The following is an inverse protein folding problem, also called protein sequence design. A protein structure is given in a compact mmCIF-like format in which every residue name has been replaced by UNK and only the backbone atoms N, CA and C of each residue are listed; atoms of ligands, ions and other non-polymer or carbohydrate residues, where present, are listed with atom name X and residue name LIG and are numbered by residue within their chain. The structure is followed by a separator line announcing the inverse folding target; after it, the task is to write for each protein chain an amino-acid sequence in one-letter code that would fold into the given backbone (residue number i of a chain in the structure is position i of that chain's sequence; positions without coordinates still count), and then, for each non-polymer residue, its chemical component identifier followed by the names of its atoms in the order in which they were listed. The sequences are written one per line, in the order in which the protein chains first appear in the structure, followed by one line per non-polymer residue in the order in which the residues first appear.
data_IF_178496806084
#
_entry.id   IF_178496806084
#
_cell.length_a   1.000
_cell.length_b   1.000
_cell.length_c   1.000
_cell.angle_alpha   90.00
_cell.angle_beta   90.00
_cell.angle_gamma   90.00
#
_symmetry.space_group_name_H-M   'P 1'
#
loop_
_entity.id
_entity.type
_entity.pdbx_description
1 polymer ?
#
# COMPACT_ATOMS: atom_id res chain seq x y z
N UNK A 1 2.84 0.45 37.93
CA UNK A 1 4.18 0.64 38.79
C UNK A 1 4.27 1.87 39.63
N UNK A 2 3.83 1.80 41.43
CA UNK A 2 3.75 2.04 42.27
C UNK A 2 4.14 1.69 43.32
N UNK A 3 5.36 2.80 43.67
CA UNK A 3 5.84 2.45 45.22
C UNK A 3 5.23 3.51 46.51
N UNK A 4 5.20 2.33 47.51
CA UNK A 4 5.27 3.52 48.74
C UNK A 4 5.52 2.27 50.07
N UNK A 5 6.69 3.01 51.02
CA UNK A 5 7.41 2.38 52.03
C UNK A 5 6.77 2.83 53.23
N UNK A 6 6.33 2.33 54.35
CA UNK A 6 7.56 1.55 55.34
C UNK A 6 6.47 0.81 56.45
N UNK A 7 6.33 0.13 57.25
CA UNK A 7 7.47 -0.13 57.82
C UNK A 7 7.02 -2.09 58.92
N UNK A 8 8.13 -2.66 59.14
CA UNK A 8 7.92 -3.63 60.09
C UNK A 8 8.25 -5.08 59.93
N UNK A 9 9.45 -5.79 60.14
CA UNK A 9 10.04 -7.28 60.60
C UNK A 9 9.64 -8.18 59.34
N UNK A 10 10.97 -8.97 59.53
CA UNK A 10 11.79 -9.40 58.96
C UNK A 10 11.53 -11.01 58.97
N UNK A 11 12.26 -11.53 58.10
CA UNK A 11 11.80 -13.42 57.55
C UNK A 11 11.28 -14.22 56.82
N UNK A 12 11.26 -13.66 55.12
CA UNK A 12 11.50 -14.87 54.50
C UNK A 12 11.40 -14.27 53.03
N UNK A 13 12.50 -14.86 52.49
CA UNK A 13 12.98 -14.31 50.62
C UNK A 13 12.24 -15.02 49.90
N UNK A 14 11.16 -14.74 49.57
CA UNK A 14 10.36 -14.92 48.75
C UNK A 14 10.55 -14.18 47.45
N UNK A 15 11.18 -14.71 46.51
CA UNK A 15 11.71 -14.33 44.92
C UNK A 15 9.77 -14.35 44.21
N UNK A 16 9.01 -13.26 44.53
CA UNK A 16 7.66 -12.64 44.11
C UNK A 16 7.95 -12.15 42.93
N UNK A 17 7.45 -13.12 41.76
CA UNK A 17 7.40 -13.11 40.16
C UNK A 17 5.71 -12.66 40.36
N UNK A 18 6.01 -11.46 39.35
CA UNK A 18 5.02 -10.61 39.07
C UNK A 18 3.48 -10.33 39.37
N UNK A 19 3.24 -9.62 39.80
CA UNK A 19 1.50 -9.05 40.54
C UNK A 19 0.96 -8.16 39.66
N UNK A 20 -0.05 -8.64 39.39
CA UNK A 20 -0.93 -8.32 38.54
C UNK A 20 -2.33 -7.57 39.56
N UNK A 21 -2.52 -6.35 39.67
CA UNK A 21 -3.72 -6.02 40.00
C UNK A 21 -4.64 -5.39 39.21
N UNK A 22 -5.65 -6.11 39.66
CA UNK A 22 -7.01 -5.97 38.74
C UNK A 22 -8.13 -4.54 39.59
N UNK A 23 -8.42 -3.34 39.20
CA UNK A 23 -9.01 -2.33 39.89
C UNK A 23 -10.15 -1.92 39.20
N UNK A 24 -11.14 -2.34 39.92
CA UNK A 24 -12.56 -1.81 39.49
C UNK A 24 -13.18 -0.90 41.41
N UNK A 25 -13.64 -0.14 40.67
CA UNK A 25 -14.34 1.33 42.25
C UNK A 25 -14.60 0.55 43.22
N UNK A 26 -14.83 -0.67 43.52
CA UNK A 26 -14.81 -1.24 45.10
C UNK A 26 -13.71 -2.35 45.28
N UNK A 27 -13.48 -1.92 46.01
CA UNK A 27 -11.89 -2.31 46.86
C UNK A 27 -11.18 -3.54 46.16
N UNK A 28 -9.69 -2.91 44.99
CA UNK A 28 -9.84 -4.17 43.89
C UNK A 28 -9.09 -5.43 44.41
N UNK A 29 -9.61 -6.38 44.13
CA UNK A 29 -9.16 -7.86 44.82
C UNK A 29 -7.75 -8.07 44.50
N UNK A 30 -7.13 -8.65 44.84
CA UNK A 30 -6.06 -8.98 44.27
C UNK A 30 -5.24 -10.25 44.12
N UNK A 31 -4.62 -10.86 43.18
CA UNK A 31 -4.32 -12.26 42.52
C UNK A 31 -3.52 -12.27 42.72
N UNK A 32 -2.28 -13.22 43.45
CA UNK A 32 -0.93 -13.22 43.40
C UNK A 32 -0.20 -14.69 42.16
N UNK A 33 -0.08 -14.29 41.02
CA UNK A 33 0.55 -15.98 40.76
C UNK A 33 1.65 -15.99 41.48
N UNK A 34 2.22 -17.63 41.63
CA UNK A 34 3.07 -17.95 41.82
C UNK A 34 4.33 -19.21 40.77
N UNK A 35 4.85 -19.81 41.55
CA UNK A 35 5.43 -21.05 40.70
C UNK A 35 4.39 -22.30 40.14
N UNK A 36 4.95 -23.01 38.96
CA UNK A 36 4.88 -24.03 38.48
C UNK A 36 4.47 -24.95 39.57
N UNK A 37 3.52 -25.77 39.29
CA UNK A 37 3.09 -26.31 40.99
C UNK A 37 3.88 -28.04 40.34
N UNK A 38 4.59 -28.12 41.29
CA UNK A 38 5.38 -29.53 41.60
C UNK A 38 5.19 -30.70 41.37
N UNK A 39 3.44 -30.75 41.79
CA UNK A 39 2.91 -32.09 41.59
C UNK A 39 2.11 -32.14 39.98
N UNK A 40 1.72 -31.25 39.47
CA UNK A 40 1.09 -30.99 38.05
C UNK A 40 1.85 -30.06 37.21
N UNK A 41 3.33 -29.95 36.38
CA UNK A 41 3.64 -29.27 35.31
C UNK A 41 2.62 -27.92 34.64
N UNK A 42 1.58 -28.83 34.91
CA UNK A 42 -0.16 -27.98 33.68
C UNK A 42 -1.07 -27.47 34.89
N UNK A 43 -0.53 -27.00 36.09
CA UNK A 43 -1.10 -26.11 37.28
C UNK A 43 0.11 -24.96 37.64
N UNK A 44 -0.41 -23.82 37.98
CA UNK A 44 0.02 -22.67 38.31
C UNK A 44 -0.34 -22.64 39.95
N UNK A 45 0.75 -22.34 40.99
CA UNK A 45 0.09 -21.77 42.00
C UNK A 45 -0.20 -20.10 42.12
N UNK A 46 -1.61 -20.10 42.39
CA UNK A 46 -2.21 -18.64 43.22
C UNK A 46 -2.65 -18.11 44.39
N UNK A 47 -2.34 -17.13 44.43
CA UNK A 47 -3.00 -16.99 46.05
C UNK A 47 -3.88 -15.49 46.22
N UNK A 48 -5.09 -15.64 46.62
CA UNK A 48 -6.18 -14.70 47.01
C UNK A 48 -5.91 -14.03 48.05
N UNK A 49 -5.32 -12.75 47.73
CA UNK A 49 -4.61 -11.72 48.75
C UNK A 49 -5.57 -11.57 49.86
N UNK A 50 -7.16 -11.01 49.55
CA UNK A 50 -7.66 -10.95 50.59
C UNK A 50 -8.23 -12.41 51.77
N UNK A 51 -7.89 -13.11 51.21
CA UNK A 51 -8.58 -14.56 51.93
C UNK A 51 -6.66 -15.61 52.17
N UNK A 52 -6.36 -15.05 52.04
CA UNK A 52 -4.78 -15.54 52.15
C UNK A 52 -4.92 -17.16 51.45
N UNK A 53 -5.99 -17.61 50.92
CA UNK A 53 -6.11 -19.05 50.40
C UNK A 53 -4.76 -19.07 49.02
N UNK A 54 -4.63 -20.68 49.10
CA UNK A 54 -3.41 -20.91 47.89
C UNK A 54 -4.31 -21.88 47.25
N UNK A 55 -4.37 -21.71 45.32
CA UNK A 55 -5.27 -22.49 44.92
C UNK A 55 -3.84 -22.69 43.36
N UNK A 56 -4.82 -24.14 43.04
CA UNK A 56 -3.80 -24.30 41.78
C UNK A 56 -4.72 -23.85 40.53
N UNK A 57 -4.25 -23.30 39.34
CA UNK A 57 -4.99 -22.50 38.54
C UNK A 57 -4.36 -23.55 37.39
N UNK A 58 -5.07 -24.07 36.33
CA UNK A 58 -4.40 -24.39 34.96
C UNK A 58 -3.33 -23.41 34.41
N UNK A 59 -2.25 -23.91 34.19
CA UNK A 59 -1.09 -22.88 33.22
C UNK A 59 -1.13 -22.02 32.18
N UNK A 60 -2.19 -22.33 31.11
CA UNK A 60 -2.68 -21.55 30.63
C UNK A 60 -3.09 -20.03 30.88
N UNK A 61 -3.85 -19.92 32.04
CA UNK A 61 -4.08 -18.92 32.97
C UNK A 61 -3.08 -18.33 32.78
N UNK A 62 -2.07 -18.46 33.48
CA UNK A 62 -1.16 -17.87 33.18
C UNK A 62 -0.57 -16.80 32.69
N UNK A 63 -0.60 -17.09 31.09
CA UNK A 63 -0.89 -16.37 30.19
C UNK A 63 -1.40 -14.98 29.70
N UNK A 64 -3.44 -15.09 30.23
CA UNK A 64 -4.01 -14.00 29.78
C UNK A 64 -3.89 -13.45 31.31
N UNK A 65 -3.44 -13.80 32.25
CA UNK A 65 -3.36 -13.11 33.55
C UNK A 65 -2.01 -11.93 33.51
N UNK A 66 -1.13 -12.44 32.94
CA UNK A 66 -0.21 -11.92 32.54
C UNK A 66 0.40 -10.90 31.51
N UNK A 67 -1.01 -10.35 31.20
CA UNK A 67 -1.20 -9.76 29.82
C UNK A 67 -0.72 -7.79 30.08
N UNK A 68 0.42 -7.51 29.77
CA UNK A 68 0.89 -6.23 30.24
C UNK A 68 -0.08 -4.60 29.82
N UNK A 69 -0.32 -3.76 30.81
CA UNK A 69 -1.12 -3.26 30.12
C UNK A 69 -0.81 -2.47 28.53
N UNK A 70 0.53 -2.51 28.19
CA UNK A 70 1.41 -2.37 26.99
C UNK A 70 -0.03 -3.06 25.69
N UNK A 71 0.34 -4.74 26.14
CA UNK A 71 -0.37 -5.90 25.06
C UNK A 71 -2.11 -5.66 25.45
N UNK A 72 -2.49 -4.48 25.79
CA UNK A 72 -4.14 -3.81 25.58
C UNK A 72 -4.40 -3.04 24.78
N UNK A 73 -3.31 -2.06 24.83
CA UNK A 73 -3.69 -1.14 23.63
C UNK A 73 -3.95 -1.50 22.22
N UNK A 74 -4.78 -0.42 21.87
CA UNK A 74 -4.62 -0.91 20.01
C UNK A 74 -3.65 -0.80 19.40
N UNK A 75 -2.70 -2.31 18.70
CA UNK A 75 -1.89 -2.32 18.27
C UNK A 75 -1.78 -1.96 16.65
N UNK A 76 -2.64 -1.45 16.48
CA UNK A 76 -2.65 -0.66 14.96
C UNK A 76 -1.58 0.33 14.77
N UNK A 77 -0.89 0.92 13.78
CA UNK A 77 0.06 1.83 13.45
C UNK A 77 -1.05 3.20 12.89
N UNK A 78 -2.15 2.54 12.22
CA UNK A 78 -3.14 4.28 11.89
C UNK A 78 -4.45 3.81 11.36
N UNK A 79 -5.57 4.38 11.87
CA UNK A 79 -6.92 4.29 11.10
C UNK A 79 -7.26 5.01 10.19
N UNK A 80 -7.63 5.19 9.44
CA UNK A 80 -7.91 5.77 8.07
C UNK A 80 -9.48 5.78 7.82
N UNK A 81 -10.15 6.44 7.54
CA UNK A 81 -11.45 6.38 7.05
C UNK A 81 -11.18 6.60 5.87
N UNK A 82 -11.63 5.70 5.08
CA UNK A 82 -11.51 5.86 3.33
C UNK A 82 -12.71 6.41 2.66
N UNK A 83 -13.69 6.94 3.68
CA UNK A 83 -15.22 7.84 3.11
C UNK A 83 -14.20 8.93 2.61
N UNK A 84 -13.75 9.69 3.28
CA UNK A 84 -13.66 10.95 3.41
C UNK A 84 -12.00 11.37 2.84
N UNK A 85 -11.13 10.37 2.78
CA UNK A 85 -10.19 10.26 1.58
C UNK A 85 -10.34 10.71 -0.02
N UNK A 86 -9.01 11.69 0.53
CA UNK A 86 -9.30 12.53 -1.07
C UNK A 86 -8.10 12.71 -1.43
N UNK A 87 -6.85 12.79 -0.43
CA UNK A 87 -5.59 12.90 -0.73
C UNK A 87 -4.58 11.92 -0.27
N UNK A 88 -3.20 11.77 -0.54
CA UNK A 88 -2.16 10.80 -0.10
C UNK A 88 -1.59 11.74 -0.45
N UNK A 89 -0.56 12.59 0.48
CA UNK A 89 0.62 13.33 0.03
C UNK A 89 1.87 11.95 0.76
N UNK A 90 3.03 11.48 0.09
CA UNK A 90 4.25 10.75 -0.08
C UNK A 90 5.09 11.67 -0.30
N UNK A 91 6.05 12.44 1.24
CA UNK A 91 6.83 13.41 1.12
C UNK A 91 8.32 12.74 1.66
N UNK A 92 9.27 12.54 0.96
CA UNK A 92 10.90 12.19 1.05
C UNK A 92 11.59 13.71 0.87
N UNK A 93 12.25 14.12 1.92
CA UNK A 93 13.23 15.26 1.53
C UNK A 93 14.11 15.01 1.31
N UNK A 94 14.25 16.08 0.50
CA UNK A 94 15.03 16.34 -1.09
C UNK A 94 14.67 15.22 -2.25
N UNK A 95 13.32 14.81 -2.25
CA UNK A 95 13.55 14.11 -3.42
C UNK A 95 12.08 14.89 -3.78
N UNK A 96 11.34 15.66 -3.27
CA UNK A 96 9.61 16.33 -3.71
C UNK A 96 9.42 15.05 -3.37
N UNK A 97 7.68 15.70 -3.26
CA UNK A 97 6.70 14.84 -3.05
C UNK A 97 5.58 14.40 -3.86
N UNK A 98 5.49 13.10 -3.71
CA UNK A 98 4.34 12.33 -4.86
C UNK A 98 3.14 12.66 -4.08
N UNK A 99 2.09 13.14 -5.00
CA UNK A 99 0.52 13.43 -4.43
C UNK A 99 -0.77 12.78 -5.20
N UNK A 100 -1.15 12.15 -4.61
CA UNK A 100 -2.31 11.12 -5.52
C UNK A 100 -3.16 11.99 -4.87
N UNK A 101 -4.06 12.34 -5.59
CA UNK A 101 -5.23 12.69 -5.44
C UNK A 101 -6.59 11.47 -5.99
N UNK A 102 -7.85 12.00 -5.27
CA UNK A 102 -9.14 11.51 -5.42
C UNK A 102 -9.79 12.22 -6.49
N UNK A 103 -10.36 11.94 -7.72
CA UNK A 103 -11.26 13.02 -8.74
C UNK A 103 -12.06 12.07 -9.30
N UNK A 104 -13.54 12.41 -8.60
CA UNK A 104 -14.62 11.58 -9.63
C UNK A 104 -14.84 10.23 -9.56
N UNK A 105 -13.95 9.67 -8.28
CA UNK A 105 -14.15 8.37 -7.53
C UNK A 105 -13.10 7.35 -8.36
N UNK A 106 -11.88 8.28 -9.14
CA UNK A 106 -10.59 7.66 -9.54
C UNK A 106 -9.76 8.23 -8.89
N UNK A 107 -8.48 7.80 -8.84
CA UNK A 107 -7.32 8.36 -8.28
C UNK A 107 -6.47 8.65 -10.06
N UNK A 108 -5.45 9.78 -8.86
CA UNK A 108 -4.83 10.21 -10.06
C UNK A 108 -3.45 10.94 -9.09
N UNK A 109 -2.37 11.28 -10.10
CA UNK A 109 -0.77 11.48 -9.70
C UNK A 109 -0.63 13.16 -9.82
N UNK A 110 -1.38 14.49 -8.33
CA UNK A 110 -1.22 15.42 -8.88
C UNK A 110 -0.15 15.89 -9.22
N UNK A 111 0.80 15.39 -8.43
CA UNK A 111 2.41 15.57 -8.85
C UNK A 111 2.47 15.27 -10.01
N UNK A 112 2.34 14.85 -10.91
CA UNK A 112 2.58 14.68 -12.25
C UNK A 112 1.58 14.42 -13.68
N UNK A 113 0.79 16.24 -13.45
CA UNK A 113 -0.11 16.65 -14.89
C UNK A 113 -1.39 15.56 -14.83
N UNK A 114 -1.77 15.70 -13.30
CA UNK A 114 -3.10 14.59 -12.98
C UNK A 114 -3.17 13.18 -13.61
N UNK A 115 -1.70 12.97 -14.01
CA UNK A 115 -1.61 11.17 -15.02
C UNK A 115 -2.38 10.17 -13.92
N UNK A 116 -3.12 9.29 -14.50
CA UNK A 116 -4.28 8.53 -13.54
C UNK A 116 -3.31 7.53 -12.78
N UNK A 117 -3.34 7.19 -12.23
CA UNK A 117 -3.16 6.56 -11.27
C UNK A 117 -3.78 5.07 -10.88
N UNK A 118 -2.91 3.77 -10.66
CA UNK A 118 -3.26 2.67 -10.57
C UNK A 118 -3.71 2.57 -8.77
N UNK A 119 -5.29 2.45 -8.89
CA UNK A 119 -6.28 2.66 -7.79
C UNK A 119 -6.38 1.41 -7.12
N UNK A 120 -6.08 0.32 -7.40
CA UNK A 120 -5.48 -0.81 -6.75
C UNK A 120 -4.00 -1.36 -6.53
N UNK A 121 -3.31 -0.09 -6.60
CA UNK A 121 -1.65 0.04 -5.78
C UNK A 121 -2.07 1.30 -4.70
N UNK A 122 -2.96 2.11 -5.19
CA UNK A 122 -3.45 3.16 -4.12
C UNK A 122 -3.83 2.30 -2.17
N UNK A 123 -4.98 1.86 -2.95
CA UNK A 123 -5.79 0.93 -2.30
C UNK A 123 -5.04 -0.62 -1.59
N UNK A 124 -3.82 -1.04 -2.42
CA UNK A 124 -2.69 -1.88 -1.35
C UNK A 124 -1.94 -1.09 -0.14
N UNK A 125 -1.30 0.06 -0.92
CA UNK A 125 -0.98 1.21 0.60
C UNK A 125 -1.67 1.20 1.44
N UNK A 126 -3.27 1.75 1.14
CA UNK A 126 -4.17 1.83 2.30
C UNK A 126 -4.58 0.68 3.04
N UNK A 127 -4.36 -0.64 2.66
CA UNK A 127 -4.81 -1.88 3.14
C UNK A 127 -3.41 -1.90 4.04
N UNK A 128 -2.02 -1.99 3.54
CA UNK A 128 -1.14 -2.23 4.68
C UNK A 128 -0.96 -1.85 5.49
N UNK A 129 -1.36 -0.41 5.60
CA UNK A 129 -1.19 0.64 6.30
C UNK A 129 -2.15 0.25 8.03
N UNK A 130 -3.02 0.42 7.24
CA UNK A 130 -4.41 -0.29 8.16
C UNK A 130 -4.13 -1.44 8.54
N UNK A 131 -3.94 -2.55 8.16
CA UNK A 131 -3.68 -3.84 8.88
C UNK A 131 -2.20 -3.79 9.39
N UNK A 132 -1.10 -3.13 9.35
CA UNK A 132 0.28 -3.13 10.36
C UNK A 132 -0.16 -3.26 11.63
N UNK A 133 -0.22 -4.59 12.41
CA UNK A 133 -0.34 -4.92 13.86
C UNK A 133 1.32 -5.55 14.16
N UNK A 134 1.28 -5.35 15.61
CA UNK A 134 2.05 -5.54 16.16
C UNK A 134 3.37 -4.77 16.50
N UNK A 135 2.72 -3.31 16.12
CA UNK A 135 3.74 -2.24 16.57
C UNK A 135 4.36 -1.92 18.29
N UNK A 136 5.33 -2.39 18.01
CA UNK A 136 6.14 -2.21 19.51
C UNK A 136 6.19 -0.69 20.26
N UNK A 137 5.25 -0.63 21.39
CA UNK A 137 5.22 1.07 21.71
C UNK A 137 6.84 1.03 22.52
N UNK A 138 7.88 1.72 21.95
CA UNK A 138 9.26 2.00 22.16
C UNK A 138 9.41 3.58 23.33
N UNK A 139 8.59 4.41 22.95
CA UNK A 139 8.26 5.19 24.13
C UNK A 139 7.03 6.13 24.24
N UNK A 140 5.75 6.04 25.32
CA UNK A 140 4.73 6.32 25.69
C UNK A 140 4.50 8.02 24.97
N UNK A 141 5.66 8.62 25.50
CA UNK A 141 6.22 10.36 25.47
C UNK A 141 7.46 10.46 24.55
N UNK A 142 6.70 10.52 23.95
CA UNK A 142 8.62 11.50 22.83
C UNK A 142 8.86 12.69 23.04
N UNK A 143 9.89 12.52 23.98
CA UNK A 143 10.50 13.35 24.86
C UNK A 143 11.94 13.38 23.99
N UNK A 144 12.74 12.37 23.03
CA UNK A 144 13.63 12.75 22.24
C UNK A 144 13.26 12.41 20.70
N UNK A 145 12.73 12.99 19.93
CA UNK A 145 12.45 12.92 18.46
C UNK A 145 13.99 12.58 17.68
N UNK A 146 15.05 13.28 17.76
CA UNK A 146 16.16 12.76 17.31
C UNK A 146 17.16 11.68 17.63
N UNK A 147 16.76 11.01 18.65
CA UNK A 147 17.02 9.04 19.13
C UNK A 147 16.25 8.68 18.19
N UNK A 148 15.10 8.76 17.33
CA UNK A 148 14.26 8.02 16.75
C UNK A 148 14.46 8.41 15.09
N UNK A 149 15.13 9.67 15.10
CA UNK A 149 14.83 10.26 13.42
C UNK A 149 13.78 10.85 13.14
N UNK A 150 13.18 10.98 14.07
CA UNK A 150 11.57 11.50 14.20
C UNK A 150 11.79 13.44 13.92
N UNK A 151 12.63 13.77 14.34
CA UNK A 151 12.85 15.19 14.09
C UNK A 151 13.05 15.77 12.30
N UNK A 152 13.79 14.41 11.56
CA UNK A 152 14.13 14.87 10.11
C UNK A 152 13.79 13.61 9.95
N UNK A 153 12.19 13.25 9.86
CA UNK A 153 11.59 11.67 9.30
C UNK A 153 11.95 11.80 8.06
N UNK A 154 12.15 10.49 7.67
CA UNK A 154 12.82 10.02 6.16
C UNK A 154 12.19 9.93 4.96
N UNK A 155 11.16 9.84 5.67
CA UNK A 155 9.44 9.37 5.13
C UNK A 155 8.43 9.85 5.69
N UNK A 156 7.53 10.91 4.98
CA UNK A 156 6.22 11.34 5.99
C UNK A 156 5.15 10.84 4.60
N UNK A 157 3.87 10.70 5.70
CA UNK A 157 2.74 9.81 5.01
C UNK A 157 1.55 10.96 5.72
N UNK A 158 1.33 11.55 4.73
CA UNK A 158 -0.24 12.53 4.84
C UNK A 158 -1.32 12.20 4.36
N UNK A 159 -2.32 11.99 5.14
CA UNK A 159 -4.05 11.38 4.59
C UNK A 159 -4.62 12.73 4.80
N UNK A 160 -5.28 13.40 4.03
CA UNK A 160 -6.46 14.26 4.01
C UNK A 160 -7.30 14.14 3.11
N UNK A 161 -8.38 14.84 3.56
CA UNK A 161 -10.09 15.22 3.38
C UNK A 161 -10.03 16.38 2.60
N UNK A 162 -11.00 16.74 1.22
CA UNK A 162 -11.71 17.96 1.28
C UNK A 162 -12.76 18.06 1.42
N UNK A 163 -13.23 18.67 2.95
CA UNK A 163 -14.15 18.29 3.80
C UNK A 163 -15.07 19.57 2.87
N UNK A 164 -16.15 18.82 2.41
CA UNK A 164 -16.96 19.49 1.76
C UNK A 164 -18.91 19.27 2.54
N UNK A 165 -19.37 19.00 3.51
CA UNK A 165 -20.48 19.08 3.74
C UNK A 165 -20.99 20.70 2.75
N UNK A 166 -21.44 20.65 1.96
CA UNK A 166 -22.02 21.75 1.19
C UNK A 166 -21.21 22.39 0.74
N UNK A 167 -19.93 22.32 0.18
CA UNK A 167 -19.31 23.37 -0.83
C UNK A 167 -19.02 22.72 -1.94
N UNK A 168 -18.28 23.26 -3.11
CA UNK A 168 -17.34 22.72 -4.07
C UNK A 168 -16.16 22.28 -3.59
N UNK A 169 -15.52 20.75 -3.67
CA UNK A 169 -14.54 20.29 -3.50
C UNK A 169 -13.36 22.01 -3.39
N UNK A 170 -13.60 22.23 -4.83
CA UNK A 170 -12.27 23.28 -5.16
C UNK A 170 -12.14 24.37 -4.65
N UNK A 171 -13.83 24.53 -3.11
CA UNK A 171 -13.45 25.61 -2.21
C UNK A 171 -12.99 25.21 -0.82
N UNK A 172 -13.46 24.03 -0.53
CA UNK A 172 -12.86 23.25 0.90
C UNK A 172 -11.30 23.35 0.42
N UNK A 173 -10.74 24.07 1.97
CA UNK A 173 -9.22 23.82 1.89
C UNK A 173 -8.82 21.91 2.16
N UNK A 174 -7.39 21.80 1.85
CA UNK A 174 -7.09 20.81 2.47
C UNK A 174 -7.02 20.56 3.77
N UNK A 175 -7.36 19.56 4.65
CA UNK A 175 -7.71 19.10 5.83
C UNK A 175 -6.73 17.68 5.82
N UNK A 176 -5.36 17.69 6.74
CA UNK A 176 -5.33 16.62 7.06
C UNK A 176 -5.47 16.22 8.29
N UNK A 177 -5.81 14.98 8.38
CA UNK A 177 -6.61 13.87 9.26
C UNK A 177 -5.72 13.10 10.26
N UNK A 178 -4.63 12.51 9.37
CA UNK A 178 -3.68 11.66 9.31
C UNK A 178 -2.18 11.90 8.94
N UNK A 179 -1.31 11.82 9.53
CA UNK A 179 -0.04 11.74 9.23
C UNK A 179 1.05 10.60 9.72
N UNK A 180 1.85 9.98 8.95
CA UNK A 180 2.75 8.80 9.33
C UNK A 180 3.91 9.69 9.34
N UNK A 181 4.55 9.67 10.16
CA UNK A 181 6.39 9.70 10.15
C UNK A 181 6.76 8.61 10.17
N UNK A 182 7.85 8.60 9.44
CA UNK A 182 8.72 7.16 9.44
C UNK A 182 10.30 8.06 9.33
N UNK A 183 11.28 7.61 10.76
CA UNK A 183 12.10 8.00 11.39
C UNK A 183 13.45 6.76 10.55
N UNK A 184 14.56 6.59 11.71
CA UNK A 184 15.56 5.93 11.74
C UNK A 184 14.91 4.02 11.94
N UNK A 185 15.86 3.46 11.20
CA UNK A 185 15.79 2.09 11.01
C UNK A 185 16.79 1.22 11.88
N UNK A 186 16.25 -0.28 12.28
CA UNK A 186 17.37 -0.66 13.13
C UNK A 186 17.11 -2.23 13.04
N UNK A 187 17.68 -2.90 12.53
CA UNK A 187 17.38 -4.00 12.31
C UNK A 187 16.28 -4.41 11.12
N UNK A 188 15.43 -4.91 11.55
CA UNK A 188 14.09 -5.35 10.80
C UNK A 188 13.13 -4.24 11.11
N UNK A 189 13.06 -3.00 11.86
CA UNK A 189 12.19 -2.41 12.40
C UNK A 189 12.90 -0.68 11.98
N UNK A 190 11.41 -0.38 11.89
CA UNK A 190 11.63 1.49 11.77
C UNK A 190 10.60 2.53 12.58
N UNK A 191 11.56 3.08 12.95
CA UNK A 191 10.39 4.11 13.78
C UNK A 191 9.68 5.11 13.17
N UNK A 192 8.39 4.95 13.90
CA UNK A 192 7.01 5.67 13.34
C UNK A 192 6.51 6.45 14.02
N UNK A 193 6.08 7.65 14.15
CA UNK A 193 4.88 8.17 14.66
C UNK A 193 3.72 8.77 14.26
N UNK A 194 2.85 8.58 14.71
CA UNK A 194 1.62 9.00 14.16
C UNK A 194 1.77 10.64 14.70
N UNK A 195 1.53 11.65 13.97
CA UNK A 195 2.01 12.95 14.59
C UNK A 195 1.06 13.75 15.77
N UNK A 196 0.06 13.28 15.33
CA UNK A 196 -1.06 13.66 17.07
C UNK A 196 -0.95 12.98 17.71
N UNK A 197 -0.44 11.81 17.71
CA UNK A 197 0.16 11.09 18.92
C UNK A 197 1.32 11.49 19.72
N UNK A 198 1.42 11.24 21.20
CA UNK A 198 2.44 11.51 21.76
C UNK A 198 3.47 10.43 21.71
N UNK A 199 3.34 9.08 21.07
CA UNK A 199 4.09 7.65 21.41
C UNK A 199 4.87 7.42 20.12
N UNK A 200 6.15 6.79 20.21
CA UNK A 200 7.20 6.07 19.36
C UNK A 200 6.56 4.88 19.10
N UNK A 201 6.41 3.97 18.10
CA UNK A 201 6.28 2.99 17.91
C UNK A 201 7.21 2.69 17.19
N UNK A 202 7.71 0.96 16.74
CA UNK A 202 8.56 0.23 16.01
C UNK A 202 7.75 -0.43 15.10
N UNK A 203 7.74 -0.37 13.94
CA UNK A 203 6.92 -1.34 13.21
C UNK A 203 7.91 -1.95 12.00
N UNK A 204 7.45 -3.28 11.65
CA UNK A 204 8.32 -3.93 10.22
C UNK A 204 8.90 -2.80 9.16
N UNK A 205 10.34 -2.99 8.92
CA UNK A 205 10.87 -2.32 7.76
C UNK A 205 9.92 -2.72 6.69
N UNK A 206 9.57 -3.49 6.49
CA UNK A 206 9.12 -3.82 4.73
C UNK A 206 8.12 -2.83 5.20
N UNK A 207 7.17 -2.16 5.75
CA UNK A 207 6.15 -1.76 5.71
C UNK A 207 6.70 -0.41 5.00
N UNK A 208 7.25 0.22 5.18
CA UNK A 208 8.31 1.61 5.27
C UNK A 208 8.72 1.21 3.54
N UNK A 209 9.28 0.05 3.07
CA UNK A 209 9.76 -0.26 1.65
C UNK A 209 8.79 -0.34 1.08
N UNK A 210 7.40 -0.75 1.13
CA UNK A 210 6.45 -0.39 0.10
C UNK A 210 5.36 0.52 -0.41
N UNK A 211 6.07 1.37 0.38
CA UNK A 211 5.76 3.18 0.20
C UNK A 211 6.21 3.09 -0.98
N UNK A 212 5.99 3.21 -1.98
CA UNK A 212 7.29 3.97 -3.56
C UNK A 212 7.17 5.05 -3.51
N UNK A 213 7.80 5.93 -3.56
CA UNK A 213 8.49 7.14 -3.50
C UNK A 213 8.78 7.66 -4.74
N UNK A 214 8.99 6.97 -6.11
CA UNK A 214 8.64 7.19 -7.38
C UNK A 214 7.07 7.91 -7.65
N UNK A 215 6.77 8.64 -8.31
CA UNK A 215 5.60 8.91 -8.96
C UNK A 215 5.49 7.50 -9.56
N UNK A 216 6.11 7.14 -10.59
CA UNK A 216 5.85 6.39 -12.11
C UNK A 216 5.34 5.08 -11.83
N UNK A 217 5.91 4.67 -10.24
CA UNK A 217 4.93 3.17 -10.08
C UNK A 217 3.77 3.36 -9.29
N UNK A 218 2.94 4.58 -9.25
CA UNK A 218 1.60 4.93 -8.68
C UNK A 218 1.02 4.91 -10.13
N UNK A 219 1.65 5.12 -11.65
CA UNK A 219 0.72 5.30 -12.60
C UNK A 219 0.16 4.22 -13.18
N UNK A 220 -1.09 4.33 -13.63
CA UNK A 220 -2.20 3.33 -14.27
C UNK A 220 -1.20 2.32 -14.70
N UNK A 221 -1.56 1.23 -14.52
CA UNK A 221 -0.54 0.31 -15.98
C UNK A 221 -1.68 -0.63 -16.79
N UNK A 222 -2.86 -0.40 -17.22
CA UNK A 222 -3.81 -0.35 -18.18
C UNK A 222 -3.55 0.54 -19.05
N UNK A 223 -3.00 0.15 -20.05
CA UNK A 223 -3.22 0.66 -21.27
C UNK A 223 -4.24 1.61 -21.67
N UNK A 224 -4.91 1.09 -22.14
CA UNK A 224 -6.18 1.26 -23.06
C UNK A 224 -7.06 0.73 -22.59
N UNK A 225 -8.75 1.41 -22.37
CA UNK A 225 -9.65 1.57 -22.38
C UNK A 225 -10.72 1.07 -22.92
N UNK A 226 -11.07 0.47 -23.83
CA UNK A 226 -12.41 -0.17 -24.61
C UNK A 226 -12.12 -1.52 -24.80
N UNK A 227 -13.66 -1.79 -25.25
CA UNK A 227 -13.95 -3.17 -25.40
C UNK A 227 -13.54 -3.91 -26.84
N UNK A 228 -13.06 -4.99 -27.07
CA UNK A 228 -12.53 -5.44 -28.68
C UNK A 228 -13.50 -5.43 -29.20
N UNK A 229 -14.38 -5.12 -29.29
CA UNK A 229 -15.44 -5.12 -30.72
C UNK A 229 -15.66 -3.41 -31.00
N UNK A 230 -15.29 -2.61 -30.18
CA UNK A 230 -15.30 -1.15 -30.58
C UNK A 230 -14.08 -0.98 -31.40
N UNK A 231 -13.03 -1.61 -31.57
CA UNK A 231 -12.18 -1.75 -32.71
C UNK A 231 -12.19 -2.06 -33.80
N UNK A 232 -12.30 -1.22 -34.79
CA UNK A 232 -12.97 -0.87 -36.45
C UNK A 232 -11.67 -0.91 -37.21
N UNK A 233 -10.91 -0.64 -37.10
CA UNK A 233 -9.54 -0.73 -38.02
C UNK A 233 -8.14 -1.20 -37.07
N UNK A 234 -7.47 -2.03 -38.34
CA UNK A 234 -5.95 -1.90 -37.44
C UNK A 234 -5.22 -1.95 -38.45
N UNK A 235 -4.08 -0.90 -38.51
CA UNK A 235 -2.76 -1.20 -38.93
C UNK A 235 -1.60 -1.63 -38.35
N UNK A 236 -1.09 -2.69 -38.55
CA UNK A 236 0.14 -3.69 -38.20
C UNK A 236 1.20 -3.58 -39.07
N UNK A 237 2.67 -2.58 -38.17
CA UNK A 237 3.43 -2.05 -39.09
C UNK A 237 5.10 -2.59 -38.82
N UNK A 238 5.29 -3.76 -39.52
CA UNK A 238 7.06 -3.92 -39.04
C UNK A 238 8.01 -3.72 -40.26
N UNK A 239 8.15 -4.79 -40.84
CA UNK A 239 9.36 -4.52 -42.63
C UNK A 239 8.36 -4.31 -43.18
N UNK A 240 6.78 -4.76 -43.21
CA UNK A 240 5.50 -4.72 -43.95
C UNK A 240 4.58 -4.30 -43.31
N UNK A 241 3.79 -3.72 -44.35
CA UNK A 241 2.46 -2.32 -43.19
C UNK A 241 1.28 -3.57 -43.76
N UNK A 242 0.28 -4.12 -42.89
CA UNK A 242 -0.56 -5.03 -42.88
C UNK A 242 -1.76 -3.99 -42.75
N UNK A 243 -3.02 -4.09 -42.80
CA UNK A 243 -3.96 -3.17 -42.30
C UNK A 243 -5.57 -3.92 -43.08
N UNK A 244 -6.14 -4.08 -41.75
CA UNK A 244 -7.57 -4.51 -41.71
C UNK A 244 -8.64 -3.32 -41.32
N UNK A 245 -9.90 -3.62 -41.68
CA UNK A 245 -11.33 -2.96 -41.44
C UNK A 245 -12.62 -3.99 -41.46
N UNK A 246 -12.93 -3.56 -39.99
CA UNK A 246 -14.22 -4.49 -40.02
C UNK A 246 -15.28 -3.99 -40.70
N UNK A 247 -16.03 -4.51 -41.74
CA UNK A 247 -17.10 -4.24 -42.17
C UNK A 247 -18.53 -4.47 -41.32
N UNK A 248 -19.68 -3.89 -41.84
CA UNK A 248 -20.66 -4.23 -41.07
C UNK A 248 -21.27 -5.01 -40.70
N UNK A 249 -21.02 -6.31 -41.33
CA UNK A 249 -21.88 -7.80 -40.76
C UNK A 249 -20.41 -8.08 -39.69
N UNK A 250 -19.49 -7.06 -39.05
CA UNK A 250 -18.65 -7.81 -37.92
C UNK A 250 -17.27 -8.57 -38.49
N UNK A 251 -17.56 -8.88 -40.33
CA UNK A 251 -16.53 -9.43 -40.46
C UNK A 251 -15.18 -8.77 -41.18
N UNK A 252 -14.08 -8.80 -40.76
CA UNK A 252 -12.49 -8.47 -41.27
C UNK A 252 -12.12 -8.50 -43.10
N UNK A 253 -11.99 -7.61 -43.78
CA UNK A 253 -11.99 -7.20 -45.07
C UNK A 253 -10.33 -6.79 -44.95
N UNK A 254 -9.41 -7.24 -45.73
CA UNK A 254 -7.96 -6.52 -46.27
C UNK A 254 -8.80 -4.70 -46.64
N UNK A 255 -7.79 -4.18 -46.04
CA UNK A 255 -7.53 -3.02 -46.78
C UNK A 255 -6.44 -2.98 -47.29
N UNK A 256 -5.38 -3.38 -46.63
CA UNK A 256 -3.75 -3.87 -47.36
C UNK A 256 -3.16 -4.78 -47.12
N UNK A 257 -3.13 -5.54 -47.70
CA UNK A 257 -2.64 -7.33 -47.99
C UNK A 257 -3.53 -7.88 -48.83
N UNK A 258 -2.91 -9.41 -48.16
CA UNK A 258 -3.90 -10.47 -49.48
C UNK A 258 -4.38 -11.52 -48.61
N UNK A 259 -4.68 -12.62 -48.93
CA UNK A 259 -4.53 -14.41 -48.55
C UNK A 259 -5.64 -14.18 -47.54
N UNK A 260 -6.05 -15.19 -47.25
CA UNK A 260 -6.85 -15.32 -45.97
C UNK A 260 -7.17 -15.00 -44.91
N UNK A 261 -8.09 -14.47 -44.21
CA UNK A 261 -7.86 -13.45 -42.73
C UNK A 261 -8.41 -15.07 -41.62
N UNK A 262 -7.46 -14.91 -40.61
CA UNK A 262 -7.65 -15.94 -39.69
C UNK A 262 -8.47 -14.82 -38.29
N UNK A 263 -9.30 -14.85 -38.50
CA UNK A 263 -10.36 -14.20 -37.61
C UNK A 263 -10.62 -14.84 -35.99
N UNK A 264 -9.61 -15.77 -35.75
CA UNK A 264 -9.32 -16.15 -34.52
C UNK A 264 -8.28 -15.56 -33.72
N UNK A 265 -6.94 -15.52 -35.05
CA UNK A 265 -6.17 -14.67 -34.48
C UNK A 265 -6.08 -12.69 -34.17
N UNK A 266 -7.24 -12.63 -35.28
CA UNK A 266 -7.73 -10.66 -35.07
C UNK A 266 -8.28 -10.75 -34.00
N UNK A 267 -9.10 -11.52 -33.18
CA UNK A 267 -9.37 -11.47 -32.16
C UNK A 267 -9.09 -11.45 -31.23
N UNK A 268 -7.95 -12.54 -31.16
CA UNK A 268 -6.62 -12.59 -29.79
C UNK A 268 -6.36 -11.77 -29.90
N UNK A 269 -5.78 -10.84 -31.17
CA UNK A 269 -5.04 -9.29 -31.29
C UNK A 269 -5.98 -8.39 -30.26
N UNK A 270 -7.14 -8.14 -30.89
CA UNK A 270 -7.98 -7.06 -29.56
C UNK A 270 -8.09 -7.35 -28.68
N UNK A 271 -8.17 -8.63 -28.02
CA UNK A 271 -8.29 -8.91 -27.21
C UNK A 271 -7.07 -8.43 -26.19
N UNK A 272 -5.92 -8.96 -26.35
CA UNK A 272 -4.72 -8.40 -26.47
C UNK A 272 -4.15 -6.78 -25.89
N UNK A 273 -4.80 -5.94 -27.22
CA UNK A 273 -4.93 -4.75 -26.92
C UNK A 273 -5.52 -4.02 -26.25
N UNK A 274 -7.11 -4.38 -25.70
CA UNK A 274 -7.92 -4.03 -25.25
C UNK A 274 -8.01 -4.00 -23.34
N UNK A 275 -6.90 -5.63 -23.61
CA UNK A 275 -6.50 -5.96 -21.99
C UNK A 275 -4.65 -5.76 -21.95
N UNK A 276 -4.30 -4.93 -22.60
CA UNK A 276 -2.86 -4.85 -22.62
C UNK A 276 -2.51 -3.98 -21.33
N UNK A 277 -1.96 -4.20 -20.16
CA UNK A 277 -1.19 -3.57 -19.11
C UNK A 277 0.51 -3.98 -19.47
N UNK A 278 1.01 -2.63 -18.74
CA UNK A 278 2.06 -2.36 -18.77
C UNK A 278 2.67 -3.48 -17.25
N UNK A 279 4.01 -3.72 -17.28
CA UNK A 279 4.56 -4.36 -15.93
C UNK A 279 4.98 -3.43 -15.19
N UNK A 280 5.60 -2.28 -15.36
CA UNK A 280 5.44 -0.84 -15.06
C UNK A 280 5.86 0.37 -15.97
N UNK A 281 6.38 1.33 -14.91
CA UNK A 281 6.65 2.57 -16.12
C UNK A 281 8.00 2.65 -16.08
N UNK A 282 8.64 3.47 -16.99
CA UNK A 282 10.22 3.80 -17.08
C UNK A 282 10.36 5.40 -17.52
N UNK A 283 9.43 5.93 -16.70
CA UNK A 283 9.48 7.40 -16.91
C UNK A 283 9.94 7.90 -18.67
N UNK A 284 10.39 9.03 -18.43
CA UNK A 284 10.66 9.31 -19.81
C UNK A 284 11.19 8.78 -20.44
N UNK A 285 10.69 8.76 -22.45
CA UNK A 285 11.12 8.09 -23.30
C UNK A 285 13.16 8.04 -23.30
N UNK A 286 13.65 7.43 -23.93
CA UNK A 286 15.13 7.32 -23.99
C UNK A 286 15.44 6.50 -24.90
N UNK A 287 16.93 6.91 -26.10
CA UNK A 287 16.99 6.62 -27.04
C UNK A 287 17.03 5.12 -27.65
N UNK A 288 17.64 4.25 -25.48
CA UNK A 288 17.82 2.87 -25.60
C UNK A 288 16.76 2.27 -25.79
N UNK A 289 15.33 2.87 -25.72
CA UNK A 289 14.36 2.38 -25.36
C UNK A 289 13.71 2.16 -27.13
N UNK A 290 15.11 1.98 -27.85
CA UNK A 290 14.14 1.61 -29.35
C UNK A 290 13.09 2.08 -30.17
N UNK A 291 12.16 3.21 -29.55
CA UNK A 291 10.77 3.58 -30.01
C UNK A 291 10.85 4.13 -31.25
N UNK A 292 11.98 4.78 -31.76
CA UNK A 292 12.55 5.29 -32.85
C UNK A 292 13.20 4.24 -34.32
N UNK A 293 13.19 3.49 -33.70
CA UNK A 293 13.19 2.35 -34.69
C UNK A 293 12.68 0.86 -34.25
N UNK A 294 10.87 0.91 -34.34
CA UNK A 294 10.49 0.23 -33.47
C UNK A 294 10.53 -1.04 -34.11
N UNK A 295 10.23 -2.61 -33.82
CA UNK A 295 10.26 -3.43 -33.69
C UNK A 295 8.66 -4.00 -34.45
N UNK A 296 7.60 -3.41 -33.72
CA UNK A 296 6.17 -3.47 -34.08
C UNK A 296 5.83 -2.01 -33.75
N UNK A 297 4.87 -1.42 -34.54
CA UNK A 297 3.88 -0.57 -34.79
C UNK A 297 2.08 -0.86 -34.58
N UNK A 298 1.53 -0.56 -33.68
CA UNK A 298 -0.24 -0.97 -33.81
C UNK A 298 -0.52 0.06 -34.00
N UNK A 299 -0.98 0.65 -34.99
CA UNK A 299 -2.51 1.63 -35.68
C UNK A 299 -3.55 0.91 -35.39
N UNK A 300 -4.98 1.66 -34.50
CA UNK A 300 -5.92 1.40 -34.62
C UNK A 300 -6.93 2.22 -34.20
N UNK A 301 -8.23 2.06 -34.66
CA UNK A 301 -9.42 3.17 -34.69
C UNK A 301 -10.39 2.57 -33.49
N UNK A 302 -11.16 3.25 -32.42
CA UNK A 302 -12.09 2.28 -31.82
C UNK A 302 -13.62 3.44 -31.97
N UNK A 303 -13.51 3.99 -32.83
CA UNK A 303 -15.28 4.48 -33.10
C UNK A 303 -15.48 4.03 -34.43
N UNK A 304 -16.74 3.90 -34.95
CA UNK A 304 -17.07 3.82 -36.76
C UNK A 304 -16.85 4.71 -37.69
N UNK A 305 -16.51 5.54 -37.48
CA UNK A 305 -16.32 6.52 -38.03
C UNK A 305 -14.49 7.06 -38.15
N UNK A 306 -13.87 6.29 -37.97
CA UNK A 306 -12.57 6.13 -38.01
C UNK A 306 -11.63 7.38 -36.98
N UNK A 307 -12.36 8.38 -36.44
CA UNK A 307 -11.56 9.61 -36.05
C UNK A 307 -11.09 9.46 -34.59
N UNK A 308 -11.61 8.03 -33.91
CA UNK A 308 -11.00 7.91 -32.56
C UNK A 308 -9.53 7.34 -32.90
N UNK A 309 -8.03 7.51 -33.60
CA UNK A 309 -7.24 6.87 -33.12
C UNK A 309 -6.22 6.65 -31.94
N UNK A 310 -5.51 5.17 -31.82
CA UNK A 310 -4.65 5.23 -31.03
C UNK A 310 -3.30 4.38 -31.67
N UNK A 311 -2.27 4.72 -30.94
CA UNK A 311 -0.92 4.19 -31.59
C UNK A 311 -0.68 3.14 -30.79
N UNK A 312 0.28 1.73 -30.96
CA UNK A 312 1.18 1.54 -29.55
C UNK A 312 2.42 0.99 -30.21
N UNK A 313 3.27 1.57 -30.31
CA UNK A 313 4.77 1.25 -30.76
C UNK A 313 5.95 0.61 -29.51
N UNK A 314 5.91 -0.16 -30.29
CA UNK A 314 7.02 -1.83 -28.96
C UNK A 314 8.67 -1.52 -29.97
N UNK A 315 9.32 -1.25 -28.78
CA UNK A 315 10.74 -0.78 -29.37
C UNK A 315 11.51 -1.76 -28.92
N UNK A 316 12.97 -1.60 -27.92
CA UNK A 316 13.90 -2.60 -28.28
C UNK A 316 13.46 -3.37 -26.51
N UNK A 317 14.03 -4.45 -26.65
CA UNK A 317 14.07 -5.61 -25.19
C UNK A 317 14.44 -4.33 -24.07
N UNK A 318 13.30 -4.47 -23.03
CA UNK A 318 14.41 -3.67 -21.32
C UNK A 318 14.86 -4.86 -20.75
N UNK A 319 14.78 -6.35 -20.85
CA UNK A 319 14.93 -7.38 -20.76
C UNK A 319 14.61 -8.74 -21.24
N UNK A 320 15.47 -10.06 -20.84
CA UNK A 320 14.90 -11.08 -21.61
C UNK A 320 13.42 -11.50 -21.22
N UNK A 321 12.67 -10.90 -20.62
CA UNK A 321 11.54 -11.51 -20.35
C UNK A 321 9.54 -10.10 -20.87
N UNK A 322 10.98 -8.57 -21.06
CA UNK A 322 9.77 -7.23 -21.61
C UNK A 322 10.04 -6.95 -22.62
N UNK A 323 9.35 -5.98 -23.50
CA UNK A 323 9.90 -5.01 -24.37
C UNK A 323 9.53 -3.84 -23.76
N UNK A 324 10.46 -2.70 -24.35
CA UNK A 324 9.87 -1.27 -24.36
C UNK A 324 8.53 -1.07 -24.91
N UNK A 325 7.25 -0.12 -24.51
CA UNK A 325 6.58 0.05 -25.08
C UNK A 325 6.30 1.81 -25.12
N UNK A 326 5.50 2.11 -26.09
CA UNK A 326 4.78 3.74 -26.05
C UNK A 326 3.27 3.67 -26.52
N UNK A 327 2.29 4.67 -25.73
CA UNK A 327 0.85 4.51 -26.31
C UNK A 327 1.33 6.13 -26.61
N UNK A 328 0.53 6.74 -27.86
CA UNK A 328 -0.33 8.20 -27.96
C UNK A 328 -0.84 8.67 -26.87
N UNK A 329 -1.78 7.75 -26.39
CA UNK A 329 -2.68 8.00 -24.96
C UNK A 329 -1.79 8.56 -23.90
N UNK A 330 -0.58 8.26 -23.40
CA UNK A 330 0.36 7.82 -22.23
C UNK A 330 1.34 9.01 -22.53
N UNK A 331 2.12 9.23 -21.78
CA UNK A 331 3.22 9.97 -21.49
C UNK A 331 4.54 9.47 -21.13
N UNK A 332 5.64 8.74 -21.68
CA UNK A 332 6.84 8.20 -21.27
C UNK A 332 6.54 6.36 -22.13
N UNK A 333 7.78 5.92 -21.42
CA UNK A 333 7.62 4.67 -22.27
C UNK A 333 7.34 3.51 -20.85
N UNK A 334 6.85 2.16 -20.92
CA UNK A 334 6.53 1.20 -20.11
C UNK A 334 7.06 -0.01 -20.95
N UNK A 335 6.85 -0.49 -19.92
CA UNK A 335 7.81 -2.13 -20.46
C UNK A 335 6.26 -3.23 -20.31
N UNK A 336 6.24 -4.11 -21.37
CA UNK A 336 5.01 -4.83 -21.32
C UNK A 336 6.04 -6.32 -21.47
N UNK A 337 5.09 -7.04 -21.01
CA UNK A 337 5.61 -9.09 -21.24
C UNK A 337 5.68 -9.05 -22.57
N UNK A 338 6.85 -9.92 -23.12
CA UNK A 338 6.79 -10.47 -24.23
C UNK A 338 6.29 -11.48 -24.72
N UNK A 339 5.36 -11.71 -23.85
CA UNK A 339 3.74 -13.15 -24.44
C UNK A 339 2.95 -11.90 -24.67
N UNK A 340 2.85 -10.78 -25.04
CA UNK A 340 2.11 -10.01 -25.64
C UNK A 340 2.28 -9.96 -27.07
N UNK A 341 1.02 -10.61 -28.60
CA UNK A 341 1.54 -10.93 -29.73
C UNK A 341 1.88 -9.73 -30.17
#
# INVERSE_FOLDING_TARGET
ITLFSQEGKKDQKVETADSSKIVGEDKGQTLQIGSISEKDKDQVYVRFAPRGAVYTLPRKIKGTLNTKPADLRDNHLVRIDTNILDRITIDVPGKGKTVLARNGGNWTIASQNNAPADSGAVRRLIDSLQNERGTKFVEDVASNLQKYGLDKPRLQLTYSSFASENTAETKAGEQPFATIAFGKEEGDYVYARLTDEPFVVAVRRGLADQISTDPSQWQELSIFKFKPDQIHRLTITTDKELSLERGENNQWHWVKGTGEIDGTRVQALLNTLSNLHAVRWLGATKPQNGLEKPQLTLAFTTSPDNKVSHKLIIGAPANDATWCAHADAREGTFVISKGVP
#
